data_IF_101312594754
#
_entry.id   IF_101312594754
#
_cell.length_a   1.000
_cell.length_b   1.000
_cell.length_c   1.000
_cell.angle_alpha   90.00
_cell.angle_beta   90.00
_cell.angle_gamma   90.00
#
_symmetry.space_group_name_H-M   'P 1'
#
loop_
_entity.id
_entity.type
_entity.pdbx_description
1 polymer ?
#
# COMPACT_ATOMS: atom_id res chain seq x y z
N UNK A 1 11.66 -3.85 24.67
CA UNK A 1 10.13 -4.25 25.17
C UNK A 1 9.65 -5.13 24.73
N UNK A 2 9.37 -6.48 24.46
CA UNK A 2 8.94 -7.50 23.77
C UNK A 2 7.06 -7.44 24.73
N UNK A 3 5.92 -7.14 23.77
CA UNK A 3 5.26 -7.39 24.15
C UNK A 3 4.26 -8.61 23.63
N UNK A 4 4.31 -9.10 24.65
CA UNK A 4 4.17 -10.75 24.36
C UNK A 4 2.01 -10.69 24.72
N UNK A 5 1.48 -10.84 23.08
CA UNK A 5 0.07 -10.70 22.98
C UNK A 5 -0.29 -12.13 23.40
N UNK A 6 -0.63 -12.86 24.02
CA UNK A 6 -0.80 -14.32 23.84
C UNK A 6 -2.23 -14.63 22.95
N UNK A 7 -2.00 -15.25 21.65
CA UNK A 7 -2.45 -15.78 21.00
C UNK A 7 -2.27 -17.17 20.86
N UNK A 8 -3.67 -17.86 20.90
CA UNK A 8 -3.91 -19.34 20.97
C UNK A 8 -3.24 -20.01 20.24
N UNK A 9 -2.26 -19.76 19.35
CA UNK A 9 -1.63 -20.35 18.37
C UNK A 9 0.34 -20.27 18.69
N UNK A 10 0.75 -21.21 18.45
CA UNK A 10 2.15 -20.53 18.75
C UNK A 10 2.83 -19.96 17.97
N UNK A 11 2.67 -18.65 17.53
CA UNK A 11 3.40 -17.78 16.59
C UNK A 11 4.94 -17.54 16.68
N UNK A 12 5.78 -18.16 16.08
CA UNK A 12 7.62 -17.34 16.35
C UNK A 12 7.53 -16.26 15.70
N UNK A 13 7.33 -15.64 16.73
CA UNK A 13 7.77 -14.06 16.58
C UNK A 13 9.51 -13.90 15.87
N UNK A 14 9.91 -13.85 14.40
CA UNK A 14 11.21 -13.36 14.06
C UNK A 14 11.31 -12.45 14.07
N UNK A 15 12.44 -11.86 15.28
CA UNK A 15 12.84 -10.28 15.10
C UNK A 15 13.83 -10.03 14.35
N UNK A 16 13.47 -10.40 12.74
CA UNK A 16 15.06 -10.47 11.79
C UNK A 16 14.51 -8.87 11.53
N UNK A 17 16.09 -7.73 11.97
CA UNK A 17 15.78 -6.53 11.46
C UNK A 17 16.00 -6.07 10.06
N UNK A 18 16.41 -7.01 9.13
CA UNK A 18 16.28 -6.98 7.93
C UNK A 18 15.06 -6.44 7.17
N UNK A 19 14.03 -7.79 7.59
CA UNK A 19 13.07 -8.19 6.90
C UNK A 19 11.97 -6.68 7.76
N UNK A 20 11.69 -6.66 9.00
CA UNK A 20 10.89 -5.72 8.84
C UNK A 20 11.19 -4.35 8.60
N UNK A 21 12.60 -3.89 7.90
CA UNK A 21 12.89 -2.94 7.70
C UNK A 21 12.34 -2.73 6.01
N UNK A 22 12.22 -3.89 5.72
CA UNK A 22 11.84 -4.00 4.10
C UNK A 22 10.11 -3.73 4.23
N UNK A 23 9.33 -4.29 5.24
CA UNK A 23 7.95 -4.12 5.49
C UNK A 23 7.24 -3.07 5.22
N UNK A 24 8.59 -2.11 6.99
CA UNK A 24 8.36 -0.92 7.08
C UNK A 24 8.58 0.21 5.81
N UNK A 25 10.11 -0.24 4.83
CA UNK A 25 9.80 0.25 3.32
C UNK A 25 8.70 0.31 2.37
N UNK A 26 8.24 -0.60 2.64
CA UNK A 26 6.75 -0.81 1.45
C UNK A 26 5.66 0.23 2.25
N UNK A 27 5.51 0.28 3.07
CA UNK A 27 4.48 1.20 4.19
C UNK A 27 4.48 2.62 3.76
N UNK A 28 5.94 3.46 3.32
CA UNK A 28 6.44 4.39 3.49
C UNK A 28 5.21 5.54 2.65
N UNK A 29 4.85 5.03 1.79
CA UNK A 29 4.19 5.66 0.86
C UNK A 29 2.24 6.13 1.97
N UNK A 30 2.19 5.16 2.13
CA UNK A 30 0.81 4.81 2.87
C UNK A 30 1.06 5.90 4.36
N UNK A 31 1.71 5.44 4.61
CA UNK A 31 2.08 6.46 5.89
C UNK A 31 2.44 8.30 5.61
N UNK A 32 2.75 8.33 4.70
CA UNK A 32 3.09 9.83 4.25
C UNK A 32 1.84 10.45 4.12
N UNK A 33 0.58 9.49 3.68
CA UNK A 33 -0.20 9.97 3.15
C UNK A 33 -0.87 10.05 4.32
N UNK A 34 -1.41 9.09 4.86
CA UNK A 34 -1.90 8.85 6.59
C UNK A 34 -2.07 9.71 7.63
N UNK A 35 -0.74 10.03 7.98
CA UNK A 35 0.19 10.75 9.33
C UNK A 35 -0.67 11.79 9.22
N UNK A 36 -0.71 12.75 8.61
CA UNK A 36 -1.56 14.01 8.74
C UNK A 36 -2.89 13.87 9.00
N UNK A 37 -3.85 12.92 7.99
CA UNK A 37 -4.85 12.50 8.85
C UNK A 37 -5.72 12.37 9.97
N UNK A 38 -4.83 11.71 10.55
CA UNK A 38 -4.66 11.05 12.44
C UNK A 38 -5.41 10.08 11.64
N UNK A 39 -4.98 8.86 10.76
CA UNK A 39 -5.76 7.57 11.02
C UNK A 39 -6.81 7.67 9.59
N UNK A 40 -7.79 6.25 9.63
CA UNK A 40 -8.67 6.30 8.97
C UNK A 40 -10.03 6.39 9.88
N UNK A 41 -11.11 6.85 10.21
CA UNK A 41 -12.10 6.88 10.37
C UNK A 41 -13.16 5.51 10.31
N UNK A 42 -12.17 4.69 9.54
CA UNK A 42 -13.05 3.47 9.32
C UNK A 42 -12.92 2.59 8.42
N UNK A 43 -12.91 1.06 8.22
CA UNK A 43 -12.16 -0.10 7.64
C UNK A 43 -12.35 0.00 5.87
N UNK A 44 -13.98 0.47 5.96
CA UNK A 44 -14.43 0.68 4.14
C UNK A 44 -13.70 2.21 3.90
N UNK A 45 -13.08 3.09 4.68
CA UNK A 45 -12.76 4.49 4.30
C UNK A 45 -10.93 4.16 4.03
N UNK A 46 -10.44 3.05 4.45
CA UNK A 46 -9.20 2.39 4.77
C UNK A 46 -8.51 1.83 3.66
N UNK A 47 -10.06 0.94 2.94
CA UNK A 47 -9.78 -0.06 2.24
C UNK A 47 -9.68 0.59 0.49
N UNK A 48 -10.60 1.68 0.88
CA UNK A 48 -10.74 2.40 -0.39
C UNK A 48 -9.86 3.22 -0.86
N UNK A 49 -9.03 3.63 0.08
CA UNK A 49 -7.97 4.76 0.07
C UNK A 49 -6.43 3.97 -0.51
N UNK A 50 -6.61 2.93 0.40
CA UNK A 50 -5.22 1.72 0.31
C UNK A 50 -5.08 2.09 -1.28
N UNK A 51 -6.46 1.28 -1.78
CA UNK A 51 -6.52 0.58 -3.04
C UNK A 51 -6.44 2.06 -3.94
N UNK A 52 -6.62 3.21 -3.51
CA UNK A 52 -6.06 4.24 -4.75
C UNK A 52 -4.92 4.68 -4.61
N UNK A 53 -4.21 4.54 -3.83
CA UNK A 53 -2.77 5.16 -3.59
C UNK A 53 -1.75 3.77 -4.08
N UNK A 54 -2.47 2.32 -4.27
CA UNK A 54 -1.60 1.10 -4.53
C UNK A 54 -1.63 1.90 -6.20
N UNK A 55 -2.92 1.68 -6.58
CA UNK A 55 -3.19 2.10 -8.31
C UNK A 55 -2.26 3.40 -8.70
N UNK A 56 -2.61 3.85 -8.14
CA UNK A 56 -1.40 5.03 -8.38
C UNK A 56 0.11 4.96 -8.49
N UNK A 57 0.39 3.83 -7.08
CA UNK A 57 1.72 3.34 -7.45
C UNK A 57 2.43 2.64 -8.68
N UNK A 58 1.30 1.82 -9.00
CA UNK A 58 0.90 0.48 -10.38
C UNK A 58 1.50 1.68 -11.69
N UNK A 59 0.59 2.64 -11.91
CA UNK A 59 0.75 3.65 -13.03
C UNK A 59 2.02 4.47 -12.72
N UNK A 60 2.55 4.57 -11.29
CA UNK A 60 3.95 5.51 -11.54
C UNK A 60 4.89 4.15 -11.82
N UNK A 61 4.71 3.10 -11.30
CA UNK A 61 5.60 2.16 -11.80
C UNK A 61 5.93 1.64 -13.28
N UNK A 62 4.83 2.09 -14.42
CA UNK A 62 4.30 1.38 -15.54
C UNK A 62 4.13 0.09 -15.09
N UNK A 63 3.71 -0.68 -14.36
CA UNK A 63 2.81 -1.86 -13.70
C UNK A 63 1.92 -2.05 -14.81
N UNK A 64 1.15 -0.96 -15.07
CA UNK A 64 -0.38 -1.43 -15.71
C UNK A 64 0.30 -1.66 -17.73
N UNK A 65 -0.24 -2.33 -17.63
CA UNK A 65 0.22 -3.15 -19.48
C UNK A 65 -0.67 -2.30 -20.29
N UNK A 66 -0.31 -1.23 -20.73
CA UNK A 66 -0.88 -0.34 -21.53
C UNK A 66 -0.92 -1.06 -23.48
N UNK A 67 -2.11 -1.57 -23.51
CA UNK A 67 -2.67 -2.65 -24.73
C UNK A 67 -2.20 -1.43 -25.63
N UNK A 68 -2.08 -0.33 -25.84
CA UNK A 68 -1.42 0.57 -27.01
C UNK A 68 -0.21 1.42 -26.80
N UNK A 69 0.72 0.60 -27.50
CA UNK A 69 1.93 1.10 -27.65
C UNK A 69 2.64 2.71 -27.92
N UNK A 70 1.19 3.55 -27.33
CA UNK A 70 1.61 5.25 -26.81
C UNK A 70 1.45 5.30 -25.25
N UNK A 71 2.50 6.44 -25.08
CA UNK A 71 3.05 6.81 -24.45
C UNK A 71 1.78 7.36 -23.27
N UNK A 72 0.80 6.83 -22.59
CA UNK A 72 -0.65 6.79 -22.08
C UNK A 72 -0.26 7.98 -21.06
N UNK A 73 -0.84 8.94 -20.81
CA UNK A 73 0.30 9.88 -19.25
C UNK A 73 -0.75 8.77 -18.31
N UNK A 74 -0.08 9.09 -16.95
CA UNK A 74 -1.15 9.08 -15.31
C UNK A 74 -2.17 9.05 -15.53
N UNK A 75 -2.84 10.13 -16.18
CA UNK A 75 -4.47 10.30 -16.42
C UNK A 75 -4.96 9.15 -17.04
N UNK A 76 -4.60 9.76 -18.15
CA UNK A 76 -5.37 8.33 -19.22
C UNK A 76 -5.50 7.00 -18.83
N UNK A 77 -3.88 6.89 -17.75
CA UNK A 77 -3.97 5.16 -17.24
C UNK A 77 -4.68 5.50 -16.56
N UNK A 78 -5.12 6.16 -15.48
CA UNK A 78 -6.46 6.21 -14.63
C UNK A 78 -7.36 6.16 -14.80
N UNK A 79 -8.22 6.75 -15.49
CA UNK A 79 -9.73 6.77 -16.44
C UNK A 79 -9.72 5.26 -16.97
N UNK A 80 -8.54 5.42 -17.99
CA UNK A 80 -8.77 3.31 -18.38
C UNK A 80 -9.24 2.58 -17.46
N UNK A 81 -8.96 3.15 -15.83
CA UNK A 81 -9.60 1.79 -14.95
C UNK A 81 -11.04 1.94 -14.70
N UNK A 82 -11.74 3.19 -15.00
CA UNK A 82 -13.07 3.34 -14.92
C UNK A 82 -14.15 2.69 -16.12
N UNK A 83 -13.49 2.47 -17.56
CA UNK A 83 -14.14 2.45 -18.71
C UNK A 83 -13.46 1.74 -19.68
#
# INVERSE_FOLDING_TARGET
MAVKAALAVPIELRQIKYLNNRIEQDHRAIKRIVRPMLGFKSFACARTLIAGIETMHMIKKGQLKNQKGTAASAADQFYSLAF
#
